data_IF_090830978772
#
_entry.id   IF_090830978772
#
_cell.length_a   1.000
_cell.length_b   1.000
_cell.length_c   1.000
_cell.angle_alpha   90.00
_cell.angle_beta   90.00
_cell.angle_gamma   90.00
#
_symmetry.space_group_name_H-M   'P 1'
#
loop_
_entity.id
_entity.type
_entity.pdbx_description
1 polymer ?
#
# COMPACT_ATOMS: atom_id res chain seq x y z
N UNK A 1 -24.31 45.46 96.30
CA UNK A 1 -25.24 45.87 97.77
C UNK A 1 -26.33 47.19 96.84
N UNK A 2 -27.58 46.01 95.96
CA UNK A 2 -28.41 47.59 95.53
C UNK A 2 -28.56 49.03 96.18
N UNK A 3 -28.14 49.66 94.97
CA UNK A 3 -28.77 51.00 95.37
C UNK A 3 -30.15 51.10 96.13
N UNK A 4 -30.93 50.36 95.76
CA UNK A 4 -32.61 50.26 96.76
C UNK A 4 -32.15 49.82 98.22
N UNK A 5 -31.42 48.63 98.33
CA UNK A 5 -31.22 48.51 99.57
C UNK A 5 -29.88 49.44 100.40
N UNK A 6 -29.42 49.94 99.75
CA UNK A 6 -28.57 51.34 100.62
C UNK A 6 -29.72 52.45 100.46
N UNK A 7 -30.26 52.23 99.62
CA UNK A 7 -31.56 53.97 99.89
C UNK A 7 -32.77 53.39 101.20
N UNK A 8 -32.89 52.14 101.25
CA UNK A 8 -34.00 51.57 102.56
C UNK A 8 -32.96 51.97 103.64
N UNK A 9 -31.49 51.65 103.64
CA UNK A 9 -30.93 51.48 105.46
C UNK A 9 -31.01 52.58 105.57
N UNK A 10 -30.88 53.66 104.89
CA UNK A 10 -30.71 55.25 104.99
C UNK A 10 -31.43 55.24 105.37
N UNK A 11 -32.59 55.54 104.83
CA UNK A 11 -34.11 55.98 105.11
C UNK A 11 -34.86 55.09 106.27
N UNK A 12 -34.92 54.16 106.74
CA UNK A 12 -35.24 53.35 108.02
C UNK A 12 -33.98 53.67 109.19
N UNK A 13 -32.65 54.03 108.71
CA UNK A 13 -31.75 54.49 109.66
C UNK A 13 -32.32 56.07 110.11
N UNK A 14 -32.89 57.19 109.50
CA UNK A 14 -32.96 58.06 109.76
C UNK A 14 -34.24 58.13 110.66
N UNK A 15 -35.40 56.86 109.89
CA UNK A 15 -36.71 57.09 110.54
C UNK A 15 -36.73 56.72 112.09
N UNK A 16 -35.94 55.87 112.16
CA UNK A 16 -35.25 55.41 113.45
C UNK A 16 -34.74 56.62 114.47
N UNK A 17 -34.12 57.32 113.99
CA UNK A 17 -33.22 58.25 114.86
C UNK A 17 -34.25 59.26 114.81
N UNK A 18 -35.06 59.24 114.08
CA UNK A 18 -36.57 60.67 114.52
C UNK A 18 -37.32 60.04 115.03
N UNK A 19 -37.27 58.68 115.47
CA UNK A 19 -38.44 57.97 116.77
C UNK A 19 -38.06 58.20 117.80
N UNK A 20 -36.87 57.97 117.61
CA UNK A 20 -36.11 57.93 118.77
C UNK A 20 -35.35 59.34 119.54
N UNK A 21 -35.19 60.29 119.14
CA UNK A 21 -35.27 61.92 119.65
C UNK A 21 -36.69 62.13 119.84
N UNK A 22 -38.02 61.75 119.33
CA UNK A 22 -38.91 62.17 119.07
C UNK A 22 -39.67 61.76 121.22
N UNK A 23 -39.55 60.59 121.28
CA UNK A 23 -39.76 59.60 122.17
C UNK A 23 -38.92 60.41 123.51
N UNK A 24 -37.50 60.81 123.34
CA UNK A 24 -36.76 61.22 124.22
C UNK A 24 -37.43 62.68 124.56
N UNK A 25 -38.40 63.31 123.41
CA UNK A 25 -38.57 64.87 124.23
C UNK A 25 -39.88 64.98 124.42
N UNK A 26 -41.00 63.57 124.37
CA UNK A 26 -42.34 63.78 125.25
C UNK A 26 -42.03 63.12 126.64
N UNK A 27 -41.34 62.41 127.08
CA UNK A 27 -40.72 62.42 128.29
C UNK A 27 -40.24 63.88 129.16
N UNK A 28 -40.08 64.65 128.16
CA UNK A 28 -39.34 65.63 129.06
C UNK A 28 -40.62 67.00 128.95
N UNK A 29 -41.37 67.11 128.33
CA UNK A 29 -42.44 68.45 128.59
C UNK A 29 -43.90 67.83 128.02
N UNK A 30 -44.39 67.46 129.17
CA UNK A 30 -46.20 67.26 128.92
C UNK A 30 -46.83 68.60 128.63
N UNK A 31 -47.28 68.54 126.93
CA UNK A 31 -47.72 69.67 126.56
C UNK A 31 -48.37 69.49 125.46
N UNK A 32 -48.95 70.73 124.72
CA UNK A 32 -49.66 71.07 123.20
C UNK A 32 -48.45 70.80 122.13
N UNK A 33 -47.50 70.85 122.41
CA UNK A 33 -45.78 70.45 121.26
C UNK A 33 -45.38 69.11 121.13
N UNK A 34 -46.46 68.35 121.90
CA UNK A 34 -46.10 67.12 121.09
C UNK A 34 -46.84 66.27 120.21
N UNK A 35 -48.13 67.29 120.25
CA UNK A 35 -49.03 66.74 118.72
C UNK A 35 -48.82 67.21 117.21
N UNK A 36 -47.62 68.60 117.65
CA UNK A 36 -46.99 68.99 116.00
C UNK A 36 -45.94 68.39 115.56
N UNK A 37 -45.03 67.62 116.66
CA UNK A 37 -43.83 67.02 116.38
C UNK A 37 -44.17 65.21 116.07
N UNK A 38 -45.49 65.23 116.29
CA UNK A 38 -45.84 63.60 116.06
C UNK A 38 -46.60 63.63 114.24
N UNK A 39 -47.36 64.75 114.37
CA UNK A 39 -47.08 65.35 112.96
C UNK A 39 -46.00 65.60 111.78
N UNK A 40 -45.11 66.13 112.07
CA UNK A 40 -44.05 66.25 111.85
C UNK A 40 -43.59 65.17 111.08
N UNK A 41 -43.24 63.94 112.02
CA UNK A 41 -42.87 62.67 111.46
C UNK A 41 -43.87 61.75 110.73
N UNK A 42 -44.99 61.97 110.93
CA UNK A 42 -45.85 61.23 110.10
C UNK A 42 -45.84 62.11 108.60
N UNK A 43 -45.57 63.08 108.82
CA UNK A 43 -45.23 63.78 107.08
C UNK A 43 -43.85 63.09 106.89
N UNK A 44 -43.05 63.05 107.50
CA UNK A 44 -41.71 62.95 106.87
C UNK A 44 -41.46 61.25 106.97
N UNK A 45 -42.22 60.68 107.39
CA UNK A 45 -42.32 59.18 107.29
C UNK A 45 -42.88 58.82 105.73
N UNK A 46 -44.25 60.05 105.47
CA UNK A 46 -44.57 60.09 104.57
C UNK A 46 -44.44 60.24 103.22
N UNK A 47 -43.20 61.16 103.52
CA UNK A 47 -42.24 61.86 102.04
C UNK A 47 -41.10 60.86 101.86
N UNK A 48 -41.08 60.08 102.83
CA UNK A 48 -40.19 59.21 102.85
C UNK A 48 -40.18 58.29 102.49
N UNK A 49 -41.75 57.94 102.49
CA UNK A 49 -42.58 56.43 102.07
C UNK A 49 -42.91 56.58 100.21
N UNK A 50 -43.09 57.92 100.04
CA UNK A 50 -43.29 57.96 98.40
C UNK A 50 -41.98 58.43 98.15
N UNK A 51 -40.95 59.16 98.74
CA UNK A 51 -39.82 58.86 97.90
C UNK A 51 -39.06 57.15 98.09
N UNK A 52 -39.45 56.46 98.56
CA UNK A 52 -38.75 54.91 98.44
C UNK A 52 -39.44 54.69 97.42
N UNK A 53 -41.13 54.53 97.16
CA UNK A 53 -41.80 54.03 96.38
C UNK A 53 -41.12 54.47 94.91
N UNK A 54 -40.90 55.76 94.71
CA UNK A 54 -40.81 56.53 93.55
C UNK A 54 -39.08 55.97 93.18
N UNK A 55 -38.19 55.89 94.09
CA UNK A 55 -36.75 55.73 93.77
C UNK A 55 -36.75 54.11 94.13
N UNK A 56 -37.53 53.38 94.23
CA UNK A 56 -37.47 51.99 93.76
C UNK A 56 -38.11 51.55 92.70
N UNK A 57 -39.00 52.42 92.01
CA UNK A 57 -39.67 52.35 90.78
C UNK A 57 -38.75 52.98 89.35
N UNK A 58 -38.27 53.86 89.69
CA UNK A 58 -36.71 54.47 88.59
C UNK A 58 -35.67 53.43 88.91
N UNK A 59 -35.06 52.70 90.09
CA UNK A 59 -33.73 51.94 90.14
C UNK A 59 -34.34 51.10 89.66
N UNK A 60 -35.91 50.03 89.43
CA UNK A 60 -36.18 49.35 88.69
C UNK A 60 -36.66 49.43 87.24
N UNK A 61 -36.86 50.38 86.61
CA UNK A 61 -37.26 50.78 85.67
C UNK A 61 -36.05 50.85 84.68
N UNK A 62 -34.96 51.61 85.19
CA UNK A 62 -33.60 51.86 84.50
C UNK A 62 -32.49 50.69 84.43
N UNK A 63 -32.58 49.82 85.99
CA UNK A 63 -32.31 48.20 85.56
C UNK A 63 -32.84 47.47 84.25
N UNK A 64 -34.39 47.34 84.13
CA UNK A 64 -34.74 46.90 83.18
C UNK A 64 -34.41 47.56 81.83
N UNK A 65 -34.11 48.71 81.57
CA UNK A 65 -33.67 48.98 80.17
C UNK A 65 -32.28 48.99 79.83
N UNK A 66 -30.94 49.18 81.40
CA UNK A 66 -29.80 48.36 81.04
C UNK A 66 -29.81 47.12 80.86
N UNK A 67 -31.33 46.38 81.06
CA UNK A 67 -30.69 44.44 80.71
C UNK A 67 -31.23 44.51 79.16
N UNK A 68 -31.62 45.37 78.71
CA UNK A 68 -32.02 45.49 77.27
C UNK A 68 -30.84 45.54 76.77
N UNK A 69 -30.27 47.20 77.00
CA UNK A 69 -28.91 47.42 76.00
C UNK A 69 -28.27 46.89 76.18
N UNK A 70 -27.90 45.73 77.30
CA UNK A 70 -26.64 44.70 77.80
C UNK A 70 -27.09 43.21 76.56
N UNK A 71 -28.57 43.33 76.56
CA UNK A 71 -28.71 42.15 75.55
C UNK A 71 -28.40 42.73 73.82
N UNK A 72 -28.48 43.74 73.61
CA UNK A 72 -28.57 44.43 72.28
C UNK A 72 -27.08 43.88 72.05
N UNK A 73 -26.06 44.66 72.98
CA UNK A 73 -24.78 44.21 72.35
C UNK A 73 -24.14 42.97 72.20
N UNK A 74 -24.96 41.97 72.67
CA UNK A 74 -24.78 40.55 72.58
C UNK A 74 -25.26 40.16 71.17
N UNK A 75 -25.89 40.99 70.04
CA UNK A 75 -26.70 40.69 69.48
C UNK A 75 -27.77 39.94 69.69
N UNK A 76 -28.14 39.67 70.87
CA UNK A 76 -29.72 39.42 71.32
C UNK A 76 -30.46 40.63 71.37
N UNK A 77 -31.25 40.25 69.72
CA UNK A 77 -32.66 40.94 69.23
C UNK A 77 -33.69 41.30 69.88
N UNK A 78 -33.97 39.78 70.42
CA UNK A 78 -35.35 39.26 70.63
C UNK A 78 -35.91 39.58 71.45
N UNK A 79 -36.88 39.74 71.81
CA UNK A 79 -38.20 40.09 73.46
C UNK A 79 -38.53 41.52 73.08
N UNK A 80 -39.33 42.19 74.08
CA UNK A 80 -40.12 43.07 73.77
C UNK A 80 -39.16 44.19 74.90
N UNK A 81 -38.99 45.61 74.50
CA UNK A 81 -38.69 46.74 75.82
C UNK A 81 -39.60 46.95 76.45
N UNK A 82 -39.59 46.80 77.66
CA UNK A 82 -40.01 47.06 78.78
C UNK A 82 -40.79 48.61 79.14
N UNK A 83 -41.58 48.94 79.55
CA UNK A 83 -41.74 51.05 79.70
C UNK A 83 -41.83 51.07 78.66
N UNK A 84 -42.52 50.92 77.13
CA UNK A 84 -42.59 51.67 76.30
C UNK A 84 -43.74 52.68 75.87
N UNK A 85 -44.89 52.07 76.91
CA UNK A 85 -45.67 52.67 77.49
C UNK A 85 -46.09 53.67 78.64
N UNK A 86 -44.81 54.09 78.86
CA UNK A 86 -44.74 55.15 79.81
C UNK A 86 -44.75 56.55 79.18
N UNK A 87 -45.51 57.67 79.84
CA UNK A 87 -45.31 59.30 79.42
C UNK A 87 -44.36 59.79 79.94
N UNK A 88 -43.58 59.41 80.53
CA UNK A 88 -42.08 60.05 80.66
C UNK A 88 -41.14 60.23 80.49
N UNK A 89 -39.91 60.47 80.59
CA UNK A 89 -38.39 60.67 79.79
C UNK A 89 -37.83 58.81 80.11
N UNK A 90 -38.60 57.83 80.60
CA UNK A 90 -38.00 56.71 80.62
C UNK A 90 -38.80 56.34 79.58
N UNK A 91 -40.03 56.10 79.36
CA UNK A 91 -41.01 55.63 78.39
C UNK A 91 -39.98 56.58 76.61
N UNK A 92 -39.40 57.99 76.87
CA UNK A 92 -38.87 58.14 75.94
C UNK A 92 -37.82 57.14 75.18
N UNK A 93 -37.25 57.24 76.43
CA UNK A 93 -35.75 56.01 76.40
C UNK A 93 -36.28 54.63 76.04
N UNK A 94 -37.17 53.96 76.40
CA UNK A 94 -37.90 52.89 76.01
C UNK A 94 -37.86 52.83 74.41
N UNK A 95 -38.87 53.58 73.78
CA UNK A 95 -38.76 54.15 72.64
C UNK A 95 -37.87 53.91 71.71
N UNK A 96 -37.05 54.41 71.95
CA UNK A 96 -35.66 54.89 71.24
C UNK A 96 -34.91 53.83 71.59
N UNK A 97 -34.91 52.99 72.28
CA UNK A 97 -34.09 51.46 72.32
C UNK A 97 -34.69 50.49 71.37
N UNK A 98 -35.78 50.59 71.69
CA UNK A 98 -37.30 49.59 70.88
C UNK A 98 -36.77 49.82 69.41
N UNK A 99 -36.52 51.33 68.71
CA UNK A 99 -36.51 51.66 67.32
C UNK A 99 -35.17 51.25 66.73
N UNK A 100 -33.97 51.33 68.03
CA UNK A 100 -32.84 50.66 67.66
C UNK A 100 -32.78 49.13 67.55
N UNK A 101 -33.37 48.64 68.03
CA UNK A 101 -33.75 47.03 68.39
C UNK A 101 -34.45 46.64 67.00
N UNK A 102 -35.54 47.36 66.90
CA UNK A 102 -36.10 46.87 65.06
C UNK A 102 -34.97 47.08 64.28
N UNK A 103 -34.24 48.74 64.38
CA UNK A 103 -33.46 48.68 63.36
C UNK A 103 -32.02 47.71 63.27
N UNK A 104 -31.69 47.00 64.13
CA UNK A 104 -30.84 46.30 64.58
C UNK A 104 -31.00 45.09 64.18
N UNK A 105 -32.42 44.85 64.62
CA UNK A 105 -32.76 43.19 63.54
C UNK A 105 -33.32 43.43 61.93
N UNK A 106 -33.73 44.47 61.28
CA UNK A 106 -33.85 44.18 59.96
C UNK A 106 -32.92 44.10 58.79
N UNK A 107 -31.47 45.09 60.02
CA UNK A 107 -30.02 45.14 59.88
C UNK A 107 -29.28 43.36 59.55
N UNK A 108 -29.38 43.09 60.08
CA UNK A 108 -29.21 41.12 60.11
C UNK A 108 -29.59 40.79 59.64
N UNK A 109 -30.97 40.95 59.07
CA UNK A 109 -31.43 39.75 58.28
C UNK A 109 -30.74 40.15 56.76
N UNK A 110 -31.10 41.46 56.21
CA UNK A 110 -30.85 42.09 55.07
C UNK A 110 -29.23 41.92 55.25
N UNK A 111 -28.24 41.77 55.76
CA UNK A 111 -27.12 41.95 55.60
C UNK A 111 -26.73 39.97 55.35
N UNK A 112 -27.75 39.12 56.23
CA UNK A 112 -27.51 37.64 55.97
C UNK A 112 -27.77 37.41 54.12
N UNK A 113 -28.91 37.76 54.07
CA UNK A 113 -29.61 37.42 52.49
C UNK A 113 -28.19 37.70 51.26
N UNK A 114 -27.61 39.14 51.80
CA UNK A 114 -26.60 39.91 50.99
C UNK A 114 -25.62 39.08 50.94
N UNK A 115 -25.09 38.10 52.38
CA UNK A 115 -23.97 37.30 52.11
C UNK A 115 -24.44 36.10 51.57
N UNK A 116 -25.46 35.35 51.60
CA UNK A 116 -25.73 34.22 51.45
C UNK A 116 -26.02 34.00 49.73
N UNK A 117 -26.63 35.21 48.90
CA UNK A 117 -26.64 35.78 47.83
C UNK A 117 -25.34 35.89 46.99
N UNK A 118 -24.32 36.48 47.46
CA UNK A 118 -22.65 36.54 47.04
C UNK A 118 -22.18 35.36 47.46
N UNK A 119 -21.74 34.43 48.31
CA UNK A 119 -21.83 32.71 48.21
C UNK A 119 -22.23 32.17 47.40
N UNK A 120 -23.63 31.94 47.37
CA UNK A 120 -24.30 31.48 46.00
C UNK A 120 -24.09 31.97 44.54
N UNK A 121 -24.03 33.08 44.28
CA UNK A 121 -23.35 33.45 43.05
C UNK A 121 -21.92 33.55 42.90
N UNK A 122 -20.89 33.69 43.86
CA UNK A 122 -19.63 32.84 43.75
C UNK A 122 -19.43 31.44 43.42
N UNK A 123 -20.52 30.86 43.86
CA UNK A 123 -20.27 29.20 44.10
C UNK A 123 -21.07 28.68 42.46
N UNK A 124 -21.99 29.78 42.13
CA UNK A 124 -22.31 29.48 40.68
C UNK A 124 -21.82 29.57 39.64
N UNK A 125 -20.96 30.79 39.52
CA UNK A 125 -19.60 30.47 38.90
C UNK A 125 -18.69 30.05 39.03
N UNK A 126 -17.89 29.64 40.09
CA UNK A 126 -17.30 28.76 39.97
C UNK A 126 -17.49 27.56 39.47
N UNK A 127 -18.64 26.89 39.90
CA UNK A 127 -18.74 25.63 38.98
C UNK A 127 -19.03 25.87 37.78
N UNK A 128 -19.69 27.04 36.92
CA UNK A 128 -19.71 27.27 35.61
C UNK A 128 -18.28 27.22 34.83
N UNK A 129 -17.80 27.74 35.97
CA UNK A 129 -15.90 27.67 35.27
C UNK A 129 -15.33 26.48 35.42
N UNK A 130 -15.49 25.54 36.15
CA UNK A 130 -15.20 24.08 36.53
C UNK A 130 -15.92 23.52 35.25
N UNK A 131 -17.27 23.61 34.74
CA UNK A 131 -17.90 23.12 34.00
C UNK A 131 -17.52 23.35 32.30
N UNK A 132 -16.84 24.58 32.16
CA UNK A 132 -16.24 25.00 30.96
C UNK A 132 -14.76 24.64 30.50
N UNK A 133 -14.03 24.15 31.91
CA UNK A 133 -12.90 23.91 31.94
C UNK A 133 -12.76 22.14 31.64
N UNK A 134 -13.73 21.77 32.45
CA UNK A 134 -14.31 20.40 31.74
C UNK A 134 -14.22 20.27 30.40
N UNK A 135 -15.60 20.94 29.87
CA UNK A 135 -15.66 20.58 28.51
C UNK A 135 -14.48 20.88 27.58
N UNK A 136 -13.72 22.38 28.04
CA UNK A 136 -12.10 22.43 27.26
C UNK A 136 -11.40 21.57 27.06
N UNK A 137 -11.04 20.76 28.53
CA UNK A 137 -10.35 19.92 28.91
C UNK A 137 -11.04 18.27 27.56
N UNK A 138 -11.84 17.99 27.38
CA UNK A 138 -12.58 16.93 26.66
C UNK A 138 -12.72 17.33 25.21
N UNK A 139 -13.06 18.59 24.75
CA UNK A 139 -12.46 19.01 23.58
C UNK A 139 -10.91 18.77 23.17
N UNK A 140 -10.48 19.22 23.98
CA UNK A 140 -9.20 19.57 22.91
C UNK A 140 -8.33 17.53 23.40
N UNK A 141 -8.29 17.15 24.77
CA UNK A 141 -8.21 15.71 24.23
C UNK A 141 -9.11 14.86 23.27
N UNK A 142 -10.23 15.26 22.78
CA UNK A 142 -10.56 14.52 21.64
C UNK A 142 -9.93 15.12 20.68
N UNK A 143 -9.64 16.63 20.25
CA UNK A 143 -8.94 16.79 19.15
C UNK A 143 -7.78 16.37 19.36
N UNK A 144 -6.84 16.36 20.20
CA UNK A 144 -5.68 15.62 20.46
C UNK A 144 -5.74 14.05 19.51
N UNK A 145 -6.40 13.24 20.36
CA UNK A 145 -7.00 12.01 19.87
C UNK A 145 -6.97 11.59 18.35
N UNK A 146 -8.06 12.33 18.03
CA UNK A 146 -7.66 12.49 16.21
C UNK A 146 -7.18 13.25 15.26
N UNK A 147 -6.75 13.96 15.99
CA UNK A 147 -4.48 14.80 15.30
C UNK A 147 -3.85 13.33 15.47
N UNK A 148 -3.28 13.04 16.44
CA UNK A 148 -2.72 11.64 16.96
C UNK A 148 -2.82 10.14 16.24
N UNK A 149 -4.48 9.86 15.63
CA UNK A 149 -4.73 8.88 15.38
C UNK A 149 -4.37 9.16 13.12
N UNK A 150 -4.74 10.81 12.63
CA UNK A 150 -4.43 11.09 11.41
C UNK A 150 -2.71 11.36 11.36
N UNK A 151 -1.82 11.08 12.21
CA UNK A 151 -0.34 11.66 12.02
C UNK A 151 -0.06 9.65 12.15
N UNK A 152 -0.80 9.20 12.95
CA UNK A 152 -0.21 7.40 12.66
C UNK A 152 -0.77 6.99 11.52
N UNK A 153 -2.16 7.21 10.72
CA UNK A 153 -2.30 6.66 9.17
C UNK A 153 -1.23 7.30 8.69
N UNK A 154 -0.97 8.42 8.57
CA UNK A 154 0.02 8.98 7.49
C UNK A 154 1.02 8.31 7.60
N UNK A 155 1.42 8.09 8.80
CA UNK A 155 2.99 7.64 8.65
C UNK A 155 2.84 6.36 8.24
N UNK A 156 1.89 5.67 8.49
CA UNK A 156 1.86 4.15 7.95
C UNK A 156 1.49 4.19 6.40
N UNK A 157 0.97 5.10 6.10
CA UNK A 157 0.79 5.34 4.23
C UNK A 157 2.13 5.60 3.87
N UNK A 158 2.43 6.57 4.45
CA UNK A 158 4.32 6.90 3.99
C UNK A 158 5.04 5.51 4.10
N UNK A 159 4.73 5.22 4.91
CA UNK A 159 6.04 3.53 4.71
C UNK A 159 5.17 2.91 3.62
N UNK A 160 3.78 2.56 3.55
CA UNK A 160 3.59 1.97 2.28
C UNK A 160 4.01 2.09 1.26
N UNK A 161 3.76 3.73 0.91
CA UNK A 161 4.76 4.47 -0.32
C UNK A 161 5.76 4.34 -0.56
N UNK A 162 7.05 4.54 0.81
CA UNK A 162 8.26 3.97 0.59
C UNK A 162 8.45 2.22 0.06
N UNK A 163 7.90 1.69 0.78
CA UNK A 163 7.68 0.04 -0.33
C UNK A 163 7.15 0.02 -1.09
N UNK A 164 6.26 0.38 -1.86
CA UNK A 164 5.68 0.89 -3.09
C UNK A 164 6.75 0.89 -4.07
N UNK A 165 7.25 2.61 -3.55
CA UNK A 165 8.43 2.48 -4.26
C UNK A 165 9.77 1.76 -4.61
N UNK A 166 10.13 1.22 -2.97
CA UNK A 166 11.06 0.02 -3.44
C UNK A 166 10.71 -0.70 -4.66
N UNK A 167 9.81 -1.68 -4.32
CA UNK A 167 9.06 -2.71 -4.92
C UNK A 167 8.99 -2.15 -6.38
N UNK A 168 9.32 -1.01 -7.04
CA UNK A 168 8.66 -0.53 -8.16
C UNK A 168 10.06 -0.12 -8.82
N UNK A 169 10.94 -0.22 -8.15
CA UNK A 169 12.14 0.44 -8.34
C UNK A 169 12.83 -0.58 -8.97
N UNK A 170 12.90 -2.06 -7.96
CA UNK A 170 13.49 -3.46 -8.13
C UNK A 170 12.83 -3.94 -9.56
N UNK A 171 11.79 -3.67 -9.93
CA UNK A 171 10.57 -4.12 -10.69
C UNK A 171 11.40 -3.57 -12.34
N UNK A 172 11.35 -1.97 -12.19
CA UNK A 172 12.33 -1.10 -13.27
C UNK A 172 13.34 -1.67 -13.61
N UNK A 173 14.45 -2.39 -12.33
CA UNK A 173 15.46 -2.59 -12.88
C UNK A 173 15.48 -4.20 -13.54
N UNK A 174 14.84 -5.22 -13.10
CA UNK A 174 14.41 -6.18 -13.74
C UNK A 174 14.07 -6.17 -15.13
N UNK A 175 12.96 -5.05 -15.15
CA UNK A 175 12.26 -5.09 -16.55
C UNK A 175 13.51 -3.99 -17.33
N UNK A 176 14.07 -3.42 -16.84
CA UNK A 176 15.78 -2.89 -17.84
C UNK A 176 16.45 -4.16 -17.97
N UNK A 177 16.37 -5.27 -17.24
CA UNK A 177 17.64 -6.24 -17.59
C UNK A 177 16.75 -7.36 -18.70
N UNK A 178 15.47 -7.71 -18.69
CA UNK A 178 15.22 -8.40 -19.61
C UNK A 178 14.72 -7.65 -20.87
N UNK A 179 14.76 -6.30 -20.83
CA UNK A 179 14.59 -5.86 -22.15
C UNK A 179 16.13 -5.66 -23.01
N UNK A 180 17.32 -5.85 -22.08
CA UNK A 180 19.20 -5.75 -22.84
C UNK A 180 18.95 -7.06 -22.95
N UNK A 181 18.63 -8.39 -22.41
CA UNK A 181 18.75 -9.72 -23.18
C UNK A 181 17.74 -9.75 -24.22
N UNK A 182 16.82 -9.18 -24.39
CA UNK A 182 15.22 -8.89 -25.39
C UNK A 182 16.05 -8.07 -26.83
N UNK A 183 16.75 -7.10 -26.08
CA UNK A 183 17.82 -6.63 -27.02
C UNK A 183 18.75 -7.48 -28.14
N UNK A 184 19.60 -8.00 -27.20
CA UNK A 184 20.46 -8.75 -27.87
C UNK A 184 20.15 -10.02 -28.19
N UNK A 185 19.16 -10.63 -27.93
CA UNK A 185 18.88 -11.67 -28.70
C UNK A 185 18.26 -11.50 -29.90
N UNK A 186 17.59 -10.20 -30.32
CA UNK A 186 17.02 -9.93 -31.48
C UNK A 186 18.56 -9.21 -32.32
N UNK A 187 19.46 -8.76 -31.91
CA UNK A 187 20.66 -9.10 -32.65
C UNK A 187 21.72 -9.68 -32.93
N UNK A 188 21.28 -10.71 -32.11
CA UNK A 188 21.65 -12.39 -32.27
C UNK A 188 20.58 -12.87 -33.68
N UNK A 189 19.34 -12.50 -33.59
CA UNK A 189 18.69 -13.26 -34.70
C UNK A 189 18.96 -12.10 -36.02
N UNK A 190 19.47 -10.97 -36.01
CA UNK A 190 19.74 -10.21 -37.03
C UNK A 190 20.66 -10.93 -37.71
N UNK A 191 21.90 -10.96 -36.95
CA UNK A 191 23.48 -11.69 -37.31
C UNK A 191 23.01 -13.19 -38.11
N UNK A 192 21.71 -13.64 -37.87
CA UNK A 192 21.77 -15.22 -37.82
C UNK A 192 20.65 -15.17 -39.59
N UNK A 193 20.19 -14.06 -39.67
CA UNK A 193 19.06 -13.74 -40.66
C UNK A 193 20.32 -13.28 -41.96
N UNK A 194 21.22 -12.45 -41.66
CA UNK A 194 22.34 -12.20 -42.44
C UNK A 194 23.38 -13.28 -42.98
N UNK A 195 23.04 -13.58 -42.51
CA UNK A 195 24.21 -15.18 -42.53
C UNK A 195 23.21 -16.26 -43.18
N UNK A 196 22.25 -16.20 -43.03
CA UNK A 196 21.21 -17.11 -43.88
C UNK A 196 20.96 -16.58 -45.01
N UNK A 197 20.80 -15.23 -45.15
CA UNK A 197 20.99 -14.42 -46.66
C UNK A 197 22.15 -14.65 -47.27
N UNK A 198 23.54 -14.80 -47.12
CA UNK A 198 24.22 -15.09 -47.45
C UNK A 198 24.19 -16.56 -47.99
N UNK A 199 24.48 -17.57 -47.10
CA UNK A 199 24.13 -18.93 -47.83
C UNK A 199 23.22 -19.42 -48.64
N UNK A 200 21.88 -18.43 -48.76
CA UNK A 200 21.00 -18.71 -50.00
C UNK A 200 21.20 -17.92 -51.08
N UNK A 201 22.07 -17.17 -51.32
CA UNK A 201 22.60 -16.39 -52.48
C UNK A 201 23.79 -17.22 -52.74
N UNK A 202 24.77 -18.01 -52.13
CA UNK A 202 25.17 -18.79 -52.22
C UNK A 202 24.69 -20.36 -52.84
N UNK A 203 23.35 -20.57 -51.72
CA UNK A 203 23.22 -21.58 -53.01
C UNK A 203 22.20 -21.35 -54.25
N UNK A 204 22.16 -19.79 -54.44
CA UNK A 204 21.69 -19.96 -55.74
C UNK A 204 22.32 -19.95 -56.95
N UNK A 205 23.65 -19.44 -56.57
CA UNK A 205 24.73 -19.49 -57.57
C UNK A 205 25.06 -20.67 -57.89
N UNK A 206 25.25 -21.69 -56.98
CA UNK A 206 25.53 -23.21 -57.05
C UNK A 206 24.25 -23.68 -58.00
N UNK A 207 23.20 -23.68 -57.56
CA UNK A 207 22.14 -24.24 -58.23
C UNK A 207 22.49 -23.25 -59.90
N UNK A 208 22.38 -22.19 -59.93
CA UNK A 208 22.48 -22.12 -61.48
C UNK A 208 23.69 -22.49 -62.20
N UNK A 209 25.00 -22.57 -61.40
CA UNK A 209 26.12 -23.35 -62.00
C UNK A 209 25.29 -24.87 -62.32
N UNK A 210 24.95 -25.65 -61.34
CA UNK A 210 24.18 -26.90 -61.81
C UNK A 210 23.50 -27.11 -63.23
N UNK A 211 22.42 -25.73 -63.16
CA UNK A 211 21.87 -26.02 -64.38
C UNK A 211 22.32 -25.94 -66.08
N UNK A 212 23.62 -24.96 -65.50
CA UNK A 212 24.45 -24.81 -66.93
C UNK A 212 24.92 -26.09 -67.06
N UNK A 213 25.52 -27.06 -66.59
CA UNK A 213 26.09 -28.19 -66.56
C UNK A 213 24.98 -29.11 -66.85
N UNK A 214 24.15 -29.22 -66.73
CA UNK A 214 22.86 -30.03 -67.18
C UNK A 214 22.60 -29.89 -68.51
N UNK A 215 22.51 -28.50 -68.72
CA UNK A 215 22.65 -27.92 -69.93
C UNK A 215 23.65 -28.46 -71.11
N UNK A 216 24.68 -28.38 -70.94
CA UNK A 216 26.00 -28.56 -71.46
C UNK A 216 25.60 -30.32 -71.66
N UNK A 217 25.45 -31.46 -70.45
CA UNK A 217 25.28 -32.19 -70.66
C UNK A 217 24.06 -32.73 -71.49
N UNK A 218 22.92 -32.50 -71.51
CA UNK A 218 22.11 -32.64 -72.73
C UNK A 218 22.71 -32.60 -74.09
N UNK A 219 22.97 -31.53 -74.54
CA UNK A 219 24.17 -31.08 -75.80
C UNK A 219 24.75 -31.80 -76.08
N UNK A 220 25.53 -32.52 -74.84
CA UNK A 220 27.11 -33.47 -75.20
C UNK A 220 25.73 -34.93 -75.71
N UNK A 221 24.61 -35.06 -75.20
CA UNK A 221 23.89 -36.29 -75.36
C UNK A 221 23.39 -36.07 -76.71
N UNK A 222 22.83 -34.98 -77.54
CA UNK A 222 22.37 -34.39 -78.51
C UNK A 222 23.50 -35.02 -79.34
N UNK A 223 24.21 -34.41 -79.36
CA UNK A 223 25.57 -34.28 -80.11
C UNK A 223 26.12 -36.32 -79.98
N UNK A 224 25.79 -36.84 -78.98
CA UNK A 224 26.07 -38.51 -79.66
C UNK A 224 25.00 -39.13 -79.85
N UNK A 225 23.90 -38.59 -80.20
CA UNK A 225 22.90 -39.42 -81.01
C UNK A 225 23.08 -38.76 -82.14
N UNK A 226 23.05 -37.66 -82.37
CA UNK A 226 23.32 -37.38 -83.63
C UNK A 226 24.84 -38.42 -85.04
N UNK A 227 25.95 -38.24 -83.76
CA UNK A 227 26.88 -39.68 -84.26
C UNK A 227 26.45 -40.60 -84.66
N UNK A 228 25.71 -41.19 -83.25
CA UNK A 228 25.21 -42.93 -83.31
C UNK A 228 24.23 -43.15 -84.87
N UNK A 229 23.26 -41.81 -85.23
CA UNK A 229 22.77 -42.02 -86.29
C UNK A 229 23.41 -42.02 -87.74
N UNK A 230 24.64 -41.21 -87.39
CA UNK A 230 25.59 -41.08 -88.71
C UNK A 230 26.08 -42.66 -88.98
N UNK A 231 26.71 -43.14 -88.14
CA UNK A 231 27.54 -44.54 -87.80
C UNK A 231 26.22 -45.53 -88.34
N UNK A 232 24.83 -45.24 -87.79
CA UNK A 232 24.36 -46.45 -88.49
C UNK A 232 24.03 -45.89 -89.66
N UNK A 233 23.75 -44.57 -90.25
CA UNK A 233 23.35 -44.86 -92.23
C UNK A 233 24.93 -44.78 -93.04
N UNK A 234 26.07 -44.83 -91.95
CA UNK A 234 27.00 -45.85 -92.37
C UNK A 234 27.21 -47.22 -92.93
N UNK A 235 26.80 -47.50 -91.70
CA UNK A 235 26.36 -49.10 -91.49
C UNK A 235 25.36 -49.64 -92.75
N UNK A 236 24.17 -48.79 -92.38
CA UNK A 236 23.26 -49.31 -94.02
C UNK A 236 24.18 -49.36 -95.57
N UNK A 237 25.04 -48.12 -95.73
CA UNK A 237 25.50 -47.95 -96.77
C UNK A 237 26.63 -49.07 -97.22
N UNK A 238 27.20 -49.43 -96.10
CA UNK A 238 28.33 -50.67 -95.83
C UNK A 238 27.59 -51.77 -96.34
N UNK A 239 26.43 -52.18 -95.83
CA UNK A 239 25.00 -52.97 -96.02
C UNK A 239 25.04 -52.93 -97.67
N UNK A 240 24.83 -51.70 -98.31
CA UNK A 240 24.41 -51.86 -99.85
C UNK A 240 25.61 -52.11 -100.70
N UNK A 241 26.63 -51.97 -100.05
CA UNK A 241 27.82 -51.99 -100.81
C UNK A 241 28.59 -54.21 -101.13
N UNK A 242 27.79 -54.53 -99.65
CA UNK A 242 28.11 -55.72 -99.10
C UNK A 242 27.39 -56.55 -100.67
N UNK A 243 25.83 -56.30 -100.38
CA UNK A 243 25.03 -56.66 -101.36
C UNK A 243 25.33 -56.49 -102.36
N UNK A 244 25.56 -55.39 -103.15
CA UNK A 244 26.18 -55.00 -104.16
C UNK A 244 27.47 -56.31 -104.66
N UNK A 245 28.17 -56.43 -103.35
CA UNK A 245 29.54 -57.30 -103.71
C UNK A 245 28.82 -58.95 -103.66
N UNK A 246 28.07 -59.46 -103.14
CA UNK A 246 27.54 -60.80 -103.69
C UNK A 246 26.82 -60.46 -104.64
N UNK A 247 25.96 -59.82 -105.06
CA UNK A 247 25.71 -59.61 -106.43
C UNK A 247 26.40 -59.85 -107.44
N UNK A 248 27.55 -59.26 -107.73
CA UNK A 248 28.55 -59.41 -108.42
C UNK A 248 29.50 -60.86 -108.29
N UNK A 249 29.62 -61.09 -106.86
CA UNK A 249 30.28 -62.43 -107.00
C UNK A 249 29.61 -63.84 -107.44
N UNK A 250 28.02 -63.33 -107.39
CA UNK A 250 26.81 -64.66 -108.10
C UNK A 250 27.10 -64.41 -109.51
N UNK A 251 27.74 -63.60 -110.13
CA UNK A 251 27.43 -63.33 -111.46
C UNK A 251 28.94 -64.04 -112.13
N UNK A 252 30.09 -63.90 -111.37
CA UNK A 252 31.50 -63.65 -111.63
C UNK A 252 31.38 -65.42 -111.41
N UNK A 253 30.75 -66.32 -110.27
CA UNK A 253 30.51 -67.36 -110.23
C UNK A 253 30.06 -68.19 -111.21
N UNK A 254 28.61 -67.39 -111.78
CA UNK A 254 27.81 -67.78 -112.85
C UNK A 254 28.79 -67.82 -114.42
N UNK A 255 29.58 -66.41 -114.29
CA UNK A 255 30.76 -66.29 -115.56
C UNK A 255 31.61 -67.36 -115.54
N UNK A 256 32.14 -67.85 -114.03
CA UNK A 256 33.31 -68.70 -114.11
C UNK A 256 32.75 -69.98 -114.34
N UNK A 257 31.05 -70.81 -113.87
CA UNK A 257 30.92 -71.68 -114.13
C UNK A 257 30.61 -71.61 -115.47
N UNK A 258 30.09 -70.59 -116.80
CA UNK A 258 30.10 -71.05 -118.13
C UNK A 258 31.12 -71.13 -118.47
N UNK A 259 32.50 -70.53 -117.86
CA UNK A 259 33.60 -70.27 -118.19
C UNK A 259 34.13 -71.70 -118.55
N UNK A 260 33.91 -72.80 -116.98
CA UNK A 260 34.42 -74.23 -117.15
C UNK A 260 33.87 -74.81 -117.72
N UNK A 261 31.87 -74.99 -117.87
CA UNK A 261 31.30 -75.42 -119.25
C UNK A 261 31.81 -75.16 -120.77
N UNK A 262 32.39 -74.29 -120.92
CA UNK A 262 32.78 -74.07 -122.21
C UNK A 262 34.31 -74.33 -122.30
N UNK A 263 35.24 -74.26 -121.22
CA UNK A 263 36.52 -74.81 -121.44
C UNK A 263 36.04 -76.33 -121.29
N UNK A 264 35.21 -76.91 -120.42
CA UNK A 264 34.50 -78.57 -120.83
C UNK A 264 34.24 -79.04 -122.25
N UNK A 265 33.53 -78.13 -122.94
CA UNK A 265 32.99 -78.67 -123.98
C UNK A 265 34.32 -78.13 -125.59
N UNK A 266 34.97 -76.74 -125.26
CA UNK A 266 36.49 -77.19 -125.80
C UNK A 266 37.15 -78.39 -125.42
N UNK A 267 37.35 -78.57 -124.17
CA UNK A 267 38.19 -79.86 -123.97
C UNK A 267 37.62 -81.50 -124.39
N UNK A 268 36.23 -81.75 -124.59
CA UNK A 268 35.54 -82.53 -125.29
C UNK A 268 35.85 -82.10 -127.14
N UNK A 269 35.43 -81.50 -127.48
CA UNK A 269 36.04 -81.38 -128.50
C UNK A 269 37.19 -81.49 -129.32
N UNK A 270 38.32 -80.88 -128.54
CA UNK A 270 39.76 -81.07 -128.74
C UNK A 270 40.29 -82.81 -128.54
N UNK A 271 39.81 -83.36 -127.91
CA UNK A 271 39.55 -84.88 -127.14
C UNK A 271 38.75 -85.97 -129.03
N UNK A 272 37.89 -84.90 -129.00
CA UNK A 272 37.05 -85.35 -130.25
C UNK A 272 37.89 -85.63 -131.57
N UNK A 273 38.80 -84.37 -131.80
CA UNK A 273 39.26 -84.02 -132.83
C UNK A 273 40.37 -85.64 -132.91
N UNK A 274 40.77 -85.86 -134.42
CA UNK A 274 41.58 -86.78 -135.27
C UNK A 274 43.14 -86.34 -134.51
N UNK A 275 43.63 -85.73 -134.34
CA UNK A 275 44.83 -85.18 -134.01
C UNK A 275 45.52 -85.57 -132.93
N UNK A 276 44.06 -85.44 -131.68
CA UNK A 276 44.53 -85.98 -130.34
C UNK A 276 44.24 -86.88 -130.59
N UNK A 277 44.34 -87.82 -131.19
CA UNK A 277 43.79 -89.51 -130.86
C UNK A 277 44.83 -90.16 -131.10
N UNK A 278 45.83 -89.25 -132.70
CA UNK A 278 47.08 -89.98 -132.50
C UNK A 278 48.33 -89.51 -131.65
N UNK A 279 47.94 -88.23 -131.10
CA UNK A 279 49.08 -88.10 -130.09
C UNK A 279 48.99 -88.48 -128.78
N UNK A 280 47.70 -88.92 -128.23
CA UNK A 280 47.81 -89.74 -126.79
C UNK A 280 48.33 -91.47 -126.93
N UNK A 281 48.30 -91.90 -127.91
CA UNK A 281 48.98 -93.43 -128.42
C UNK A 281 50.37 -93.27 -127.78
N UNK A 282 51.01 -91.87 -128.29
CA UNK A 282 52.71 -91.99 -128.39
C UNK A 282 53.03 -91.88 -126.94
N UNK A 283 53.09 -91.99 -126.29
CA UNK A 283 53.16 -91.14 -124.67
C UNK A 283 52.67 -92.15 -123.24
N UNK A 284 54.00 -93.04 -122.94
CA UNK A 284 53.52 -93.56 -121.47
C UNK A 284 53.66 -92.49 -120.48
N UNK A 285 52.41 -91.95 -119.78
CA UNK A 285 52.76 -91.48 -118.52
C UNK A 285 53.42 -91.90 -117.13
N UNK A 286 54.62 -91.23 -117.31
CA UNK A 286 55.87 -91.90 -116.17
C UNK A 286 54.91 -91.01 -114.96
N UNK A 287 54.69 -91.53 -113.53
CA UNK A 287 54.17 -90.94 -112.64
C UNK A 287 55.42 -90.79 -112.13
N UNK A 288 55.48 -89.32 -111.94
CA UNK A 288 56.34 -88.47 -110.44
C UNK A 288 55.16 -88.02 -109.55
N UNK A 289 55.70 -88.53 -107.82
CA UNK A 289 55.01 -88.23 -107.16
C UNK A 289 56.10 -86.60 -106.49
N UNK A 290 55.16 -86.35 -105.61
CA UNK A 290 55.24 -85.32 -104.37
C UNK A 290 55.03 -83.45 -104.62
N UNK A 291 54.98 -82.99 -103.43
CA UNK A 291 55.18 -83.31 -102.08
C UNK A 291 54.04 -82.27 -101.51
N UNK A 292 54.01 -81.98 -100.04
CA UNK A 292 52.69 -81.12 -99.22
C UNK A 292 53.96 -80.54 -98.56
N UNK A 293 54.55 -79.37 -98.85
CA UNK A 293 54.65 -78.15 -97.67
C UNK A 293 54.30 -77.09 -97.09
N UNK A 294 53.24 -77.29 -95.71
CA UNK A 294 54.29 -75.94 -94.89
C UNK A 294 53.44 -74.90 -94.87
N UNK A 295 52.87 -74.18 -93.64
CA UNK A 295 53.24 -73.41 -92.92
C UNK A 295 53.14 -72.30 -93.09
N UNK A 296 52.24 -71.52 -92.31
CA UNK A 296 52.70 -70.50 -90.94
C UNK A 296 51.25 -69.30 -90.64
N UNK A 297 51.42 -68.51 -89.68
CA UNK A 297 51.84 -67.92 -88.72
C UNK A 297 50.87 -67.97 -87.97
N UNK A 298 50.97 -67.87 -86.42
CA UNK A 298 51.64 -67.19 -85.30
C UNK A 298 50.38 -66.06 -85.09
N UNK A 299 49.93 -66.15 -83.68
CA UNK A 299 49.83 -65.24 -82.54
C UNK A 299 49.39 -65.61 -80.99
N UNK A 300 50.12 -65.52 -79.99
CA UNK A 300 49.34 -65.58 -78.60
C UNK A 300 50.57 -65.13 -78.09
N UNK A 301 50.32 -64.12 -77.41
CA UNK A 301 51.05 -63.65 -75.51
C UNK A 301 50.15 -62.70 -75.57
N UNK A 302 49.93 -61.96 -74.38
CA UNK A 302 48.72 -63.01 -72.87
C UNK A 302 49.70 -62.28 -71.86
N UNK A 303 49.24 -61.68 -70.63
CA UNK A 303 49.46 -61.36 -69.58
C UNK A 303 49.58 -60.13 -69.08
N UNK A 304 48.01 -59.41 -68.65
CA UNK A 304 47.25 -59.75 -66.94
C UNK A 304 47.50 -58.42 -66.32
N UNK A 305 46.59 -58.28 -65.50
CA UNK A 305 46.70 -56.91 -64.33
C UNK A 305 47.10 -56.87 -63.26
N UNK A 306 47.21 -55.97 -62.65
CA UNK A 306 47.41 -56.07 -61.15
C UNK A 306 46.67 -54.75 -60.25
N UNK A 307 46.31 -55.00 -59.13
CA UNK A 307 45.10 -54.60 -58.08
C UNK A 307 45.79 -53.78 -56.93
N UNK A 308 45.10 -52.94 -56.41
CA UNK A 308 44.88 -52.66 -55.09
C UNK A 308 44.18 -50.91 -54.67
N UNK A 309 43.61 -50.00 -53.91
CA UNK A 309 43.27 -50.57 -52.57
C UNK A 309 42.40 -49.76 -52.34
N UNK A 310 41.14 -50.33 -51.72
CA UNK A 310 40.07 -49.56 -50.87
C UNK A 310 40.76 -48.63 -49.69
N UNK A 311 39.95 -48.46 -48.46
CA UNK A 311 38.48 -47.18 -48.48
C UNK A 311 38.37 -46.33 -47.86
N UNK A 312 37.17 -45.50 -47.54
CA UNK A 312 36.77 -44.72 -46.59
C UNK A 312 35.45 -43.97 -46.58
N UNK A 313 34.42 -43.87 -45.69
CA UNK A 313 33.47 -43.61 -45.35
C UNK A 313 33.43 -42.70 -43.96
N UNK A 314 32.67 -41.95 -43.60
CA UNK A 314 31.62 -41.83 -43.99
C UNK A 314 31.52 -39.89 -43.57
N UNK A 315 30.11 -39.14 -44.00
CA UNK A 315 30.02 -38.30 -43.53
C UNK A 315 28.26 -38.40 -43.36
#
# INVERSE_FOLDING_TARGET
>A
MDLSKKFALYLGLTAVAAVVVTISFQLTMPGAGGAILLALLVATGLAAGVGYLYGRSLAASLNDLNAVISRLTKWEMDGEVPHTGRGDEIGLLAKALSAFQADAHSWSESHQHEQDSQIEGRLASQRRTEELIHQFRGSIAGLLGAFADSARQMDETARLLSNVATDTNDRVTAVASASDEASANVQSVAATAEELAVSCSDIGTRVSTASKIVDHVTENARTANEKVQSLTHAAERIGDVVDLIQDVAAQSNLLALNATIEAARAAKRAAASPWWRARSRRWPIRRLRRPTTSSSRSTRSGLRPAARSRPCSPS
#
